data_IF_595871379446
#
_entry.id   IF_595871379446
#
_cell.length_a   1.000
_cell.length_b   1.000
_cell.length_c   1.000
_cell.angle_alpha   90.00
_cell.angle_beta   90.00
_cell.angle_gamma   90.00
#
_symmetry.space_group_name_H-M   'P 1'
#
loop_
_entity.id
_entity.type
_entity.pdbx_description
1 polymer ?
#
# COMPACT_ATOMS: atom_id res chain seq x y z
N UNK A 1 11.13 -13.89 -19.28
CA UNK A 1 11.45 -12.49 -19.06
C UNK A 1 9.93 -13.02 -17.71
N UNK A 2 8.71 -13.21 -17.33
CA UNK A 2 7.54 -13.10 -16.47
C UNK A 2 7.98 -13.88 -15.56
N UNK A 3 8.64 -15.01 -15.99
CA UNK A 3 8.85 -16.70 -15.14
C UNK A 3 9.78 -16.30 -14.23
N UNK A 4 11.11 -15.68 -14.68
CA UNK A 4 12.75 -15.37 -14.43
C UNK A 4 12.22 -14.46 -12.78
N UNK A 5 11.63 -13.30 -13.27
CA UNK A 5 10.82 -12.27 -12.61
C UNK A 5 9.90 -12.81 -10.89
N UNK A 6 9.04 -13.52 -11.45
CA UNK A 6 8.42 -14.10 -10.24
C UNK A 6 8.95 -15.04 -9.41
N UNK A 7 10.18 -15.84 -9.87
CA UNK A 7 11.41 -16.63 -9.00
C UNK A 7 12.26 -15.59 -8.28
N UNK A 8 12.23 -14.77 -9.05
CA UNK A 8 13.74 -13.66 -8.47
C UNK A 8 12.66 -13.26 -7.10
N UNK A 9 11.65 -12.63 -7.64
CA UNK A 9 10.36 -11.96 -6.52
C UNK A 9 9.95 -12.95 -5.40
N UNK A 10 9.89 -14.50 -5.38
CA UNK A 10 9.23 -14.73 -4.28
C UNK A 10 10.96 -15.41 -3.69
N UNK A 11 12.31 -15.88 -4.13
CA UNK A 11 13.62 -15.89 -4.01
C UNK A 11 13.81 -14.86 -3.20
N UNK A 12 13.50 -13.60 -2.82
CA UNK A 12 13.58 -12.70 -2.29
C UNK A 12 12.87 -12.22 -0.98
N UNK A 13 11.78 -12.35 -1.51
CA UNK A 13 10.51 -12.59 -0.33
C UNK A 13 10.59 -13.34 0.44
N UNK A 14 11.20 -14.52 0.12
CA UNK A 14 11.54 -15.70 1.20
C UNK A 14 12.93 -15.37 1.57
N UNK A 15 14.05 -15.23 1.28
CA UNK A 15 14.81 -14.72 1.88
C UNK A 15 14.79 -13.26 2.93
N UNK A 16 14.09 -12.72 2.65
CA UNK A 16 13.90 -11.50 3.80
C UNK A 16 12.79 -12.20 4.89
N UNK A 17 11.85 -12.93 4.70
CA UNK A 17 11.55 -13.31 5.75
C UNK A 17 12.16 -14.30 6.28
N UNK A 18 12.86 -15.05 5.79
CA UNK A 18 14.15 -15.87 6.44
C UNK A 18 15.11 -15.30 7.57
N UNK A 19 15.55 -14.07 7.05
CA UNK A 19 16.07 -12.97 7.20
C UNK A 19 15.91 -12.09 8.90
N UNK A 20 14.70 -12.18 8.67
CA UNK A 20 14.21 -10.68 9.50
C UNK A 20 12.88 -11.57 10.14
N UNK A 21 13.24 -11.68 11.43
CA UNK A 21 12.03 -12.83 12.04
C UNK A 21 11.03 -12.07 12.89
N UNK A 22 11.35 -11.36 12.77
CA UNK A 22 10.35 -9.68 13.42
C UNK A 22 9.22 -9.35 12.15
N UNK A 23 9.47 -9.56 10.94
CA UNK A 23 8.67 -9.41 9.82
C UNK A 23 7.08 -10.29 10.10
N UNK A 24 7.42 -11.40 10.13
CA UNK A 24 6.35 -12.40 10.72
C UNK A 24 5.95 -12.91 12.06
N UNK A 25 6.60 -12.31 12.93
CA UNK A 25 6.48 -12.35 14.58
C UNK A 25 4.93 -11.81 14.71
N UNK A 26 4.12 -10.59 14.31
CA UNK A 26 3.14 -10.45 14.93
C UNK A 26 2.21 -10.65 13.79
N UNK A 27 2.58 -11.69 12.40
CA UNK A 27 1.37 -12.13 12.45
C UNK A 27 1.19 -13.77 12.87
N UNK A 28 2.16 -14.49 13.23
CA UNK A 28 2.27 -15.58 13.80
C UNK A 28 1.32 -14.88 15.49
N UNK A 29 1.80 -14.06 16.12
CA UNK A 29 1.12 -13.46 17.81
C UNK A 29 0.05 -13.15 17.07
N UNK A 30 -1.05 -12.76 16.32
CA UNK A 30 -2.15 -12.28 15.50
C UNK A 30 -2.69 -13.04 14.68
N UNK A 31 -3.34 -13.95 13.98
CA UNK A 31 -3.77 -14.57 12.87
C UNK A 31 -4.20 -13.86 12.09
N UNK A 32 -5.33 -12.77 12.63
CA UNK A 32 -6.38 -12.56 12.00
C UNK A 32 -5.44 -11.27 11.09
N UNK A 33 -4.23 -10.76 11.60
CA UNK A 33 -3.75 -10.01 10.16
C UNK A 33 -2.62 -10.88 9.15
N UNK A 34 -3.54 -12.13 8.84
CA UNK A 34 -2.81 -13.02 7.82
C UNK A 34 -3.83 -12.76 6.47
N UNK A 35 -5.17 -11.62 7.14
CA UNK A 35 -6.36 -11.27 5.93
C UNK A 35 -5.92 -10.22 5.31
N UNK A 36 -4.42 -9.32 5.54
CA UNK A 36 -3.97 -8.37 4.86
C UNK A 36 -3.22 -8.82 3.90
N UNK A 37 -1.96 -10.03 3.65
CA UNK A 37 -1.35 -10.05 3.27
C UNK A 37 -2.53 -11.10 1.93
N UNK A 38 -3.38 -12.05 2.49
CA UNK A 38 -4.37 -12.70 1.39
C UNK A 38 -5.40 -11.71 0.40
N UNK A 39 -5.37 -10.39 1.25
CA UNK A 39 -6.40 -9.67 0.49
C UNK A 39 -5.25 -8.90 -0.63
N UNK A 40 -3.84 -8.91 -0.52
CA UNK A 40 -3.20 -8.16 -0.99
C UNK A 40 -2.64 -9.25 -2.37
N UNK A 41 -2.62 -10.38 -2.11
CA UNK A 41 -2.63 -11.53 -3.38
C UNK A 41 -4.10 -11.39 -4.54
N UNK A 42 -5.24 -11.92 -3.02
CA UNK A 42 -6.27 -11.07 -3.96
C UNK A 42 -6.43 -9.64 -5.01
N UNK A 43 -6.31 -8.77 -4.78
CA UNK A 43 -5.95 -8.04 -5.18
C UNK A 43 -5.37 -8.10 -6.74
N UNK A 44 -4.17 -8.57 -6.45
CA UNK A 44 -2.80 -8.56 -7.80
C UNK A 44 -3.86 -9.87 -8.79
N UNK A 45 -4.02 -10.78 -8.24
CA UNK A 45 -4.72 -12.01 -9.37
C UNK A 45 -6.19 -11.44 -9.94
N UNK A 46 -7.19 -10.26 -9.07
CA UNK A 46 -8.20 -9.84 -9.89
C UNK A 46 -7.37 -8.87 -11.48
N UNK A 47 -6.01 -8.14 -10.74
CA UNK A 47 -6.11 -7.58 -11.88
C UNK A 47 -5.89 -7.85 -13.63
N UNK A 48 -4.95 -8.99 -13.84
CA UNK A 48 -5.03 -9.99 -15.43
C UNK A 48 -6.76 -10.58 -15.77
N UNK A 49 -7.32 -10.81 -14.49
CA UNK A 49 -8.61 -11.16 -14.60
C UNK A 49 -9.45 -10.46 -15.88
N UNK A 50 -9.43 -9.20 -14.91
CA UNK A 50 -10.39 -8.31 -15.07
C UNK A 50 -10.13 -7.11 -16.28
N UNK A 51 -8.56 -7.28 -16.26
CA UNK A 51 -8.27 -6.90 -18.03
C UNK A 51 -8.40 -7.86 -19.00
N UNK A 52 -8.14 -9.16 -18.92
CA UNK A 52 -8.78 -9.62 -19.82
C UNK A 52 -10.27 -9.12 -20.49
N UNK A 53 -11.03 -9.26 -19.26
CA UNK A 53 -12.63 -9.23 -19.60
C UNK A 53 -12.64 -7.63 -19.88
N UNK A 54 -11.98 -6.48 -20.15
CA UNK A 54 -12.05 -5.33 -20.61
C UNK A 54 -12.49 -4.32 -19.76
N UNK A 55 -12.76 -5.16 -18.25
CA UNK A 55 -13.04 -4.00 -17.08
C UNK A 55 -12.58 -3.48 -16.40
N UNK A 56 -12.07 -2.43 -17.60
CA UNK A 56 -10.88 -1.35 -16.66
C UNK A 56 -11.09 -0.73 -15.65
N UNK A 57 -11.83 -0.37 -15.54
CA UNK A 57 -11.90 0.85 -14.29
C UNK A 57 -12.28 0.06 -12.75
N UNK A 58 -12.57 -1.50 -12.98
CA UNK A 58 -12.27 -2.25 -12.04
C UNK A 58 -10.89 -2.52 -11.64
N UNK A 59 -10.03 -2.76 -12.87
CA UNK A 59 -8.48 -3.47 -12.90
C UNK A 59 -7.62 -1.81 -12.49
N UNK A 60 -8.16 -1.00 -12.78
CA UNK A 60 -7.65 0.19 -11.76
C UNK A 60 -7.83 -0.05 -9.83
N UNK A 61 -9.19 0.12 -9.66
CA UNK A 61 -9.53 -0.56 -8.85
C UNK A 61 -8.82 -1.15 -7.86
N UNK A 62 -8.58 -2.32 -8.71
CA UNK A 62 -7.93 -3.68 -7.64
C UNK A 62 -6.47 -3.44 -7.80
N UNK A 63 -5.73 -2.53 -8.60
CA UNK A 63 -4.35 -1.97 -8.81
C UNK A 63 -4.33 -1.24 -7.71
N UNK A 64 -4.72 0.03 -7.45
CA UNK A 64 -5.48 0.57 -6.37
C UNK A 64 -4.78 -0.16 -5.29
N UNK A 65 -6.04 -1.01 -4.97
CA UNK A 65 -5.99 -1.71 -3.54
C UNK A 65 -4.78 -2.92 -3.55
N UNK A 66 -3.90 -3.10 -4.53
CA UNK A 66 -3.02 -3.90 -4.23
C UNK A 66 -1.67 -3.17 -3.44
N UNK A 67 -1.71 -2.08 -3.76
CA UNK A 67 -1.04 -0.93 -3.25
C UNK A 67 -1.40 -0.91 -2.27
N UNK A 68 -2.49 -0.60 -1.26
CA UNK A 68 -3.21 -0.09 -0.29
C UNK A 68 -2.72 -1.32 0.61
N UNK A 69 -3.12 -2.73 0.03
CA UNK A 69 -3.21 -3.73 0.99
C UNK A 69 -1.33 -4.32 1.35
N UNK A 70 -1.06 -4.02 0.14
CA UNK A 70 0.61 -4.07 0.51
C UNK A 70 1.54 -3.26 1.32
N UNK A 71 1.10 -1.54 1.66
CA UNK A 71 1.63 -0.69 2.54
C UNK A 71 0.84 -1.19 4.02
N UNK A 72 -0.28 -1.68 4.09
CA UNK A 72 -1.40 -2.09 5.57
C UNK A 72 -0.42 -2.90 5.93
N UNK A 73 0.03 -4.51 4.78
CA UNK A 73 1.05 -5.47 5.68
C UNK A 73 2.32 -5.05 6.26
N UNK A 74 3.16 -4.06 5.68
CA UNK A 74 4.49 -3.75 6.00
C UNK A 74 4.15 -2.38 7.25
N UNK A 75 2.76 -1.67 7.41
CA UNK A 75 2.97 -1.24 8.80
C UNK A 75 2.26 -2.44 9.71
N UNK A 76 1.27 -3.15 9.32
CA UNK A 76 0.84 -4.58 10.23
C UNK A 76 2.29 -4.73 10.82
N UNK A 77 2.83 -5.33 10.20
CA UNK A 77 4.50 -6.14 10.35
C UNK A 77 5.16 -5.13 11.27
N UNK A 78 5.41 -3.85 11.14
CA UNK A 78 5.98 -3.12 12.29
C UNK A 78 5.48 -2.63 13.14
N UNK A 79 4.39 -2.14 13.47
CA UNK A 79 3.72 -1.95 14.51
C UNK A 79 4.08 -2.60 15.42
N UNK A 80 4.43 -1.74 16.66
CA UNK A 80 4.41 -0.32 17.36
C UNK A 80 5.99 0.40 16.72
N UNK A 81 6.82 -0.34 16.19
CA UNK A 81 8.63 0.11 15.83
C UNK A 81 8.02 0.98 14.52
N UNK A 82 8.50 1.93 14.18
CA UNK A 82 8.33 2.19 12.51
C UNK A 82 9.82 2.28 12.19
N UNK A 83 10.54 2.43 13.12
CA UNK A 83 12.42 1.68 12.72
C UNK A 83 13.05 1.45 13.44
N UNK A 84 13.41 0.23 13.09
CA UNK A 84 14.33 -1.01 14.29
C UNK A 84 15.70 -0.32 14.39
N UNK A 85 16.06 0.53 15.10
CA UNK A 85 17.65 -0.06 15.43
C UNK A 85 18.63 -0.86 15.56
N UNK A 86 19.57 -0.86 14.40
CA UNK A 86 20.03 -2.30 14.44
C UNK A 86 21.13 -2.66 15.04
N UNK A 87 21.51 -1.36 16.37
CA UNK A 87 22.26 -1.83 17.58
C UNK A 87 21.66 -1.84 18.57
N UNK A 88 21.07 -0.84 19.17
CA UNK A 88 20.31 -1.35 20.37
C UNK A 88 19.09 -1.09 20.06
N UNK A 89 18.21 -1.85 20.56
CA UNK A 89 16.65 -2.08 20.51
C UNK A 89 16.13 -0.60 21.25
N UNK A 90 16.80 -0.37 22.32
CA UNK A 90 16.40 0.67 22.83
C UNK A 90 16.15 2.04 22.35
N UNK A 91 16.71 2.15 21.30
CA UNK A 91 17.53 3.35 20.36
C UNK A 91 16.13 3.01 18.87
N UNK A 92 15.02 2.53 19.65
CA UNK A 92 14.09 1.98 18.57
C UNK A 92 13.34 3.21 18.29
N UNK A 93 12.79 3.94 16.89
CA UNK A 93 11.91 4.54 16.78
C UNK A 93 10.39 3.97 16.37
N UNK A 94 9.42 4.24 17.87
CA UNK A 94 8.53 3.86 17.74
C UNK A 94 6.86 4.80 18.00
N UNK A 95 5.92 4.70 17.48
CA UNK A 95 4.78 5.91 17.35
C UNK A 95 4.49 6.50 19.28
N UNK A 96 5.02 6.06 19.79
CA UNK A 96 5.45 7.16 21.11
C UNK A 96 6.31 8.15 20.77
N UNK A 97 7.44 7.76 21.06
CA UNK A 97 9.02 8.43 20.98
C UNK A 97 9.09 9.37 19.72
N UNK A 98 8.47 8.70 18.87
CA UNK A 98 8.50 9.46 17.59
C UNK A 98 7.70 10.99 17.10
N UNK A 99 6.16 10.30 17.87
CA UNK A 99 5.23 11.51 17.53
C UNK A 99 5.67 12.93 17.77
N UNK A 100 5.06 14.05 17.12
CA UNK A 100 5.20 15.36 17.49
C UNK A 100 4.31 15.44 18.55
N UNK A 101 4.23 16.61 19.09
CA UNK A 101 3.63 17.43 20.48
C UNK A 101 1.80 17.30 20.42
N UNK A 102 1.19 16.82 21.36
CA UNK A 102 -0.15 16.55 21.12
C UNK A 102 -0.62 18.17 20.45
N UNK A 103 -0.29 18.77 20.59
CA UNK A 103 -0.69 20.26 19.90
C UNK A 103 -0.46 20.17 18.41
N UNK A 104 0.56 19.87 18.08
CA UNK A 104 1.13 20.06 17.11
C UNK A 104 -0.12 18.66 15.78
N UNK A 105 0.46 17.73 16.73
CA UNK A 105 -0.80 16.19 15.71
C UNK A 105 -2.37 16.72 15.56
N UNK A 106 -2.71 17.71 16.43
CA UNK A 106 -4.23 17.97 16.50
C UNK A 106 -4.26 19.08 15.63
N UNK A 107 -3.30 19.89 14.78
CA UNK A 107 -3.33 20.57 14.56
C UNK A 107 -3.26 20.24 12.99
N UNK A 108 -2.23 18.93 12.56
CA UNK A 108 -2.26 18.50 11.63
C UNK A 108 -3.14 17.70 10.98
N UNK A 109 -3.85 17.13 12.18
CA UNK A 109 -4.87 15.95 11.21
C UNK A 109 -5.89 16.90 11.40
N UNK A 110 -6.56 18.30 12.30
CA UNK A 110 -7.44 19.08 11.46
C UNK A 110 -7.13 19.21 10.03
N UNK A 111 -6.08 19.52 9.72
CA UNK A 111 -5.57 20.08 8.41
C UNK A 111 -6.01 18.76 7.33
N UNK A 112 -5.18 17.83 8.04
CA UNK A 112 -5.64 16.22 7.32
C UNK A 112 -7.04 16.31 7.10
N UNK A 113 -7.86 16.36 7.95
CA UNK A 113 -9.24 16.33 7.47
C UNK A 113 -10.20 17.66 6.89
N UNK A 114 -9.78 18.11 6.55
CA UNK A 114 -10.09 19.25 5.78
C UNK A 114 -9.50 19.20 4.17
N UNK A 115 -8.01 19.02 4.03
CA UNK A 115 -7.44 18.92 3.22
C UNK A 115 -7.40 17.75 2.44
N UNK A 116 -7.86 16.66 3.23
CA UNK A 116 -8.28 15.40 2.14
C UNK A 116 -9.28 15.19 1.10
N UNK A 117 -10.37 15.55 2.05
CA UNK A 117 -11.64 15.13 1.40
C UNK A 117 -11.62 16.65 -0.04
N UNK A 118 -10.45 17.97 0.26
CA UNK A 118 -11.00 18.75 -0.57
C UNK A 118 -10.18 18.51 -1.88
N UNK A 119 -8.38 17.60 -1.79
CA UNK A 119 -8.18 17.17 -2.64
C UNK A 119 -9.00 16.08 -3.22
N UNK A 120 -9.54 14.69 -2.80
CA UNK A 120 -10.57 13.81 -3.04
C UNK A 120 -11.79 14.48 -3.78
N UNK A 121 -12.07 15.82 -3.73
CA UNK A 121 -12.75 16.24 -4.40
C UNK A 121 -12.41 16.89 -5.77
N UNK A 122 -11.47 17.03 -6.04
CA UNK A 122 -10.95 18.02 -7.00
C UNK A 122 -10.17 16.94 -8.41
N UNK A 123 -9.94 16.15 -7.42
CA UNK A 123 -8.89 14.63 -8.25
C UNK A 123 -10.66 14.11 -8.48
N UNK A 124 -11.88 13.62 -7.90
CA UNK A 124 -12.81 13.53 -8.37
C UNK A 124 -13.87 14.39 -9.49
N UNK A 125 -13.72 15.40 -9.44
CA UNK A 125 -14.30 16.24 -10.67
C UNK A 125 -13.62 15.92 -11.53
N UNK A 126 -11.90 16.59 -11.57
CA UNK A 126 -10.87 16.13 -12.63
C UNK A 126 -11.28 14.66 -13.60
N UNK A 127 -10.74 13.78 -12.72
CA UNK A 127 -11.55 12.20 -13.70
C UNK A 127 -12.93 12.05 -14.07
N UNK A 128 -13.67 13.02 -13.55
CA UNK A 128 -15.35 13.18 -14.00
C UNK A 128 -14.97 13.83 -14.88
N UNK A 129 -14.60 15.20 -14.91
CA UNK A 129 -14.36 16.20 -16.16
C UNK A 129 -14.14 15.48 -17.47
N UNK A 130 -12.85 14.74 -17.55
CA UNK A 130 -12.49 14.19 -18.18
C UNK A 130 -12.44 12.61 -18.50
N UNK A 131 -13.75 11.98 -18.01
CA UNK A 131 -14.44 10.80 -18.45
C UNK A 131 -14.21 10.62 -19.84
N UNK A 132 -13.76 9.81 -20.52
CA UNK A 132 -14.10 9.43 -22.07
C UNK A 132 -12.69 8.31 -22.71
N UNK A 133 -12.65 7.59 -23.24
CA UNK A 133 -11.38 7.05 -24.26
C UNK A 133 -10.89 8.25 -25.36
N UNK A 134 -9.80 8.40 -25.04
CA UNK A 134 -8.92 9.53 -25.95
C UNK A 134 -8.93 8.68 -27.37
N UNK A 135 -9.71 9.69 -28.56
CA UNK A 135 -9.64 8.98 -29.72
C UNK A 135 -8.34 9.79 -30.10
N UNK A 136 -7.46 8.82 -31.17
CA UNK A 136 -6.81 8.92 -31.89
C UNK A 136 -7.25 10.14 -33.42
N UNK A 137 -7.09 11.13 -33.59
CA UNK A 137 -7.09 11.98 -34.86
C UNK A 137 -5.75 12.51 -35.60
N UNK A 138 -5.74 12.15 -36.86
CA UNK A 138 -4.57 12.62 -37.92
C UNK A 138 -4.04 13.49 -37.40
N UNK A 139 -4.32 14.45 -35.93
CA UNK A 139 -3.40 15.40 -35.16
C UNK A 139 -2.63 14.79 -34.26
N UNK A 140 -2.48 13.02 -34.00
CA UNK A 140 -2.47 12.85 -32.79
C UNK A 140 -0.50 12.41 -32.96
N UNK A 141 0.37 12.55 -32.32
CA UNK A 141 1.56 12.60 -31.73
C UNK A 141 1.67 11.15 -31.82
#
# INVERSE_FOLDING_TARGET
AMVAFGVLFLGVTAYTLAGFPHLYARFMAQPSGALLPLLAILAILNVPRLLSKGRYRRAFLFSSLTVAFLFMVVAFALFPTIILASNDPALSLTVQNASASAKSLKLLLTVACIGTPLVLGYTTFVFYTFRGKVKLDETSY
#
